data_IF_084969066054
#
_entry.id   IF_084969066054
#
_cell.length_a   1.000
_cell.length_b   1.000
_cell.length_c   1.000
_cell.angle_alpha   90.00
_cell.angle_beta   90.00
_cell.angle_gamma   90.00
#
_symmetry.space_group_name_H-M   'P 1'
#
loop_
_entity.id
_entity.type
_entity.pdbx_description
1 polymer ?
#
# COMPACT_ATOMS: atom_id res chain seq x y z
N UNK A 1 -17.43 -5.47 2.84
CA UNK A 1 -17.35 -4.34 2.00
C UNK A 1 -18.87 -3.29 2.13
N UNK A 2 -18.72 -1.95 2.79
CA UNK A 2 -19.68 -1.06 3.19
C UNK A 2 -20.67 -1.46 1.63
N UNK A 3 -19.75 -1.30 0.47
CA UNK A 3 -20.32 -1.17 -1.16
C UNK A 3 -19.99 -2.63 -2.03
N UNK A 4 -20.79 -2.82 -2.35
CA UNK A 4 -20.91 -4.28 -3.22
C UNK A 4 -20.05 -3.61 -4.64
N UNK A 5 -20.15 -2.45 -5.07
CA UNK A 5 -19.32 -2.16 -6.17
C UNK A 5 -17.99 -1.68 -6.27
N UNK A 6 -17.51 -1.59 -5.41
CA UNK A 6 -16.14 -1.41 -4.55
C UNK A 6 -15.24 -3.00 -5.34
N UNK A 7 -15.83 -3.98 -5.39
CA UNK A 7 -15.22 -5.03 -6.15
C UNK A 7 -14.93 -4.85 -7.54
N UNK A 8 -15.30 -4.17 -8.08
CA UNK A 8 -15.18 -3.87 -9.21
C UNK A 8 -13.85 -2.79 -10.01
N UNK A 9 -14.05 -2.36 -8.15
CA UNK A 9 -12.57 -0.74 -8.47
C UNK A 9 -11.35 -0.93 -7.70
N UNK A 10 -11.95 -1.74 -6.91
CA UNK A 10 -10.49 -2.27 -5.34
C UNK A 10 -10.71 -3.53 -5.50
N UNK A 11 -10.63 -4.28 -5.98
CA UNK A 11 -11.11 -5.61 -5.77
C UNK A 11 -9.99 -6.42 -5.01
N UNK A 12 -9.00 -6.14 -4.31
CA UNK A 12 -7.71 -7.06 -3.74
C UNK A 12 -7.06 -5.75 -2.93
N UNK A 13 -7.95 -4.39 -2.20
CA UNK A 13 -7.77 -3.51 -0.82
C UNK A 13 -7.79 -4.35 0.05
N UNK A 14 -7.09 -3.75 1.27
CA UNK A 14 -6.54 -4.53 2.44
C UNK A 14 -8.28 -4.37 3.05
N UNK A 15 -8.49 -3.40 3.15
CA UNK A 15 -9.92 -3.07 3.73
C UNK A 15 -11.32 -3.60 2.96
N UNK A 16 -11.26 -4.36 2.02
CA UNK A 16 -11.95 -5.42 1.27
C UNK A 16 -12.04 -6.74 2.20
N UNK A 17 -11.24 -6.75 3.22
CA UNK A 17 -11.34 -8.52 3.69
C UNK A 17 -11.80 -8.26 5.48
N UNK A 18 -11.88 -9.14 6.36
CA UNK A 18 -12.48 -8.72 7.06
C UNK A 18 -10.87 -9.35 8.03
N UNK A 19 -10.87 -8.83 9.46
CA UNK A 19 -9.38 -8.87 10.38
C UNK A 19 -9.81 -10.51 11.13
N UNK A 20 -8.45 -10.94 12.10
CA UNK A 20 -8.97 -12.46 12.02
C UNK A 20 -10.18 -12.55 13.20
N UNK A 21 -10.51 -10.99 13.93
CA UNK A 21 -11.35 -11.03 14.52
C UNK A 21 -12.86 -11.45 14.44
N UNK A 22 -13.29 -11.39 12.87
CA UNK A 22 -14.14 -10.81 12.00
C UNK A 22 -14.44 -9.39 11.82
N UNK A 23 -14.01 -8.84 12.26
CA UNK A 23 -14.74 -7.03 11.57
C UNK A 23 -13.69 -6.55 10.76
N UNK A 24 -14.08 -5.59 9.82
CA UNK A 24 -13.42 -5.00 8.87
C UNK A 24 -12.60 -3.71 9.78
N UNK A 25 -12.49 -2.68 9.09
CA UNK A 25 -11.17 -2.07 9.51
C UNK A 25 -12.80 -0.18 9.36
N UNK A 26 -13.76 -0.50 9.17
CA UNK A 26 -14.88 0.29 9.38
C UNK A 26 -15.78 0.42 10.67
N UNK A 27 -15.59 1.74 11.75
CA UNK A 27 -16.14 1.79 12.84
C UNK A 27 -18.05 1.85 12.48
N UNK A 28 -18.47 1.05 13.73
CA UNK A 28 -20.06 1.64 13.52
C UNK A 28 -20.17 2.88 13.60
N UNK A 29 -21.24 3.64 13.20
CA UNK A 29 -21.68 4.99 12.92
C UNK A 29 -22.13 5.50 14.79
N UNK A 30 -22.63 4.93 15.07
CA UNK A 30 -22.36 5.22 16.34
C UNK A 30 -21.70 5.48 17.48
N UNK A 31 -20.04 4.52 17.14
CA UNK A 31 -18.72 4.71 17.94
C UNK A 31 -17.95 5.87 16.78
N UNK A 32 -18.32 6.85 16.34
CA UNK A 32 -17.64 7.64 15.75
C UNK A 32 -18.53 8.77 16.56
N UNK A 33 -17.32 9.93 16.72
CA UNK A 33 -17.70 11.00 17.68
C UNK A 33 -18.85 12.18 16.97
N UNK A 34 -20.00 12.56 17.39
CA UNK A 34 -20.51 13.50 16.93
C UNK A 34 -20.13 15.00 16.22
N UNK A 35 -18.72 15.45 16.42
CA UNK A 35 -17.73 16.83 16.09
C UNK A 35 -17.22 16.35 14.64
N UNK A 36 -16.89 14.40 14.58
CA UNK A 36 -16.16 14.17 13.61
C UNK A 36 -17.53 13.82 12.29
N UNK A 37 -18.83 13.55 12.95
CA UNK A 37 -20.11 13.57 11.85
C UNK A 37 -20.73 14.68 11.69
N UNK A 38 -20.28 16.10 12.42
CA UNK A 38 -21.00 16.98 12.16
C UNK A 38 -20.43 17.72 10.49
N UNK A 39 -19.35 17.21 10.56
CA UNK A 39 -18.65 18.05 9.29
C UNK A 39 -18.53 17.26 7.89
N UNK A 40 -19.53 15.65 8.42
CA UNK A 40 -19.36 14.84 6.97
C UNK A 40 -20.89 15.23 6.92
N UNK A 41 -21.36 14.65 5.08
CA UNK A 41 -22.64 14.80 4.89
C UNK A 41 -22.73 13.90 3.89
N UNK A 42 -23.95 12.54 4.06
CA UNK A 42 -23.90 11.56 3.07
C UNK A 42 -24.62 12.51 1.95
N UNK A 43 -24.68 11.69 0.79
CA UNK A 43 -25.45 11.69 -0.67
C UNK A 43 -26.59 12.11 -0.53
N UNK A 44 -27.10 13.10 -0.54
CA UNK A 44 -29.23 13.63 -0.76
C UNK A 44 -29.60 12.36 -1.66
N UNK A 45 -29.04 11.68 -2.56
CA UNK A 45 -29.77 11.09 -3.54
C UNK A 45 -29.45 9.32 -3.25
N UNK A 46 -28.64 9.27 -1.90
CA UNK A 46 -28.98 7.98 -1.62
C UNK A 46 -30.33 7.46 -1.07
N UNK A 47 -31.08 6.42 -1.52
CA UNK A 47 -32.31 5.87 -0.94
C UNK A 47 -32.54 5.06 -0.07
N UNK A 48 -31.56 4.57 0.54
CA UNK A 48 -31.46 3.81 1.89
C UNK A 48 -30.82 4.62 2.73
N UNK A 49 -31.31 4.60 4.13
CA UNK A 49 -30.73 4.99 5.36
C UNK A 49 -28.87 3.97 5.39
N UNK A 50 -29.18 2.61 4.93
CA UNK A 50 -28.00 2.10 5.38
C UNK A 50 -27.08 2.47 4.20
N UNK A 51 -27.45 2.61 3.49
CA UNK A 51 -26.29 3.85 2.87
C UNK A 51 -25.45 5.12 2.59
N UNK A 52 -27.08 5.71 3.25
CA UNK A 52 -26.45 6.85 3.59
C UNK A 52 -25.13 6.68 5.34
N UNK A 53 -25.38 5.79 6.13
CA UNK A 53 -24.48 5.59 7.01
C UNK A 53 -23.12 5.09 6.83
N UNK A 54 -23.04 3.78 5.91
CA UNK A 54 -22.05 3.41 4.84
C UNK A 54 -21.23 4.76 4.71
N UNK A 55 -21.89 5.40 3.90
CA UNK A 55 -21.57 6.84 3.05
C UNK A 55 -20.59 7.25 4.20
N UNK A 56 -21.17 7.80 5.21
CA UNK A 56 -20.53 8.64 6.63
C UNK A 56 -19.45 7.84 7.15
N UNK A 57 -19.52 6.71 7.26
CA UNK A 57 -18.52 6.24 7.84
C UNK A 57 -17.05 5.66 6.43
N UNK A 58 -17.65 5.67 5.19
CA UNK A 58 -16.75 5.74 4.11
C UNK A 58 -15.59 7.12 4.55
N UNK A 59 -16.14 8.34 4.58
CA UNK A 59 -16.18 9.44 4.88
C UNK A 59 -15.13 9.66 5.85
N UNK A 60 -15.85 9.31 7.06
CA UNK A 60 -14.52 9.21 8.62
C UNK A 60 -13.42 8.77 7.85
N UNK A 61 -13.01 7.65 7.33
CA UNK A 61 -11.77 7.11 7.61
C UNK A 61 -11.33 7.50 6.47
N UNK A 62 -11.77 7.98 5.26
CA UNK A 62 -10.94 8.46 4.28
C UNK A 62 -10.57 10.06 4.42
N UNK A 63 -11.18 10.87 5.51
CA UNK A 63 -10.76 12.30 6.30
C UNK A 63 -9.64 12.17 7.42
N UNK A 64 -9.58 11.17 7.71
CA UNK A 64 -8.23 10.57 8.86
C UNK A 64 -8.75 10.63 10.21
N UNK A 65 -9.80 9.90 10.03
CA UNK A 65 -10.64 9.37 11.30
C UNK A 65 -9.69 7.55 11.46
N UNK A 66 -9.10 7.52 12.78
CA UNK A 66 -8.17 6.62 13.00
C UNK A 66 -8.65 5.32 14.16
N UNK A 67 -9.92 5.99 15.12
CA UNK A 67 -10.36 5.22 16.10
C UNK A 67 -11.40 4.61 15.91
N UNK A 68 -12.05 4.05 17.15
CA UNK A 68 -13.38 3.12 16.96
C UNK A 68 -13.38 2.33 18.02
N UNK A 69 -14.97 2.46 18.48
CA UNK A 69 -15.17 1.47 20.20
C UNK A 69 -15.63 0.59 19.64
N UNK A 70 -16.31 -0.13 18.22
CA UNK A 70 -16.70 -0.67 18.30
C UNK A 70 -16.64 -1.01 16.01
N UNK A 71 -16.44 -1.85 14.90
CA UNK A 71 -16.65 -2.28 14.36
C UNK A 71 -17.55 -3.46 13.48
N UNK A 72 -17.79 -3.03 12.28
CA UNK A 72 -18.59 -3.78 11.67
C UNK A 72 -17.95 -4.70 11.25
N UNK A 73 -18.99 -6.31 11.32
CA UNK A 73 -18.30 -7.61 10.63
C UNK A 73 -19.31 -8.12 9.62
N UNK A 74 -20.60 -7.36 9.53
CA UNK A 74 -21.35 -7.50 7.81
C UNK A 74 -21.55 -6.48 7.50
N UNK A 75 -22.00 -6.25 6.17
CA UNK A 75 -22.63 -4.90 5.68
C UNK A 75 -23.92 -5.75 4.53
N UNK A 76 -25.16 -5.16 5.03
CA UNK A 76 -26.47 -5.43 4.58
C UNK A 76 -25.78 -5.12 2.77
N UNK A 77 -26.79 -6.35 1.99
CA UNK A 77 -27.28 -5.76 0.42
C UNK A 77 -28.04 -4.22 0.32
N UNK A 78 -27.06 -3.34 -0.67
CA UNK A 78 -27.81 -1.39 -0.72
C UNK A 78 -28.42 -2.04 -2.43
N UNK A 79 -29.36 -0.98 -2.25
CA UNK A 79 -29.97 -1.03 -3.34
C UNK A 79 -29.35 -0.72 -4.81
N UNK A 80 -29.40 -1.08 -5.74
CA UNK A 80 -28.48 -0.45 -7.07
C UNK A 80 -27.91 0.80 -7.21
N UNK A 81 -29.44 1.73 -6.82
CA UNK A 81 -29.41 2.64 -7.29
C UNK A 81 -28.01 3.73 -6.11
N UNK A 82 -28.16 3.43 -5.13
CA UNK A 82 -27.18 3.76 -4.09
C UNK A 82 -25.89 3.21 -4.20
N UNK A 83 -25.58 2.04 -4.93
CA UNK A 83 -24.75 1.93 -5.17
C UNK A 83 -23.21 2.41 -6.49
N UNK A 84 -24.20 3.46 -7.34
CA UNK A 84 -23.91 4.16 -8.18
C UNK A 84 -24.13 5.24 -7.65
N UNK A 85 -24.69 6.25 -6.74
CA UNK A 85 -24.15 7.21 -6.15
C UNK A 85 -23.32 7.20 -5.49
N UNK A 86 -22.61 5.84 -5.33
CA UNK A 86 -21.23 5.59 -4.41
C UNK A 86 -20.40 6.21 -4.88
N UNK A 87 -20.54 5.36 -6.44
CA UNK A 87 -19.51 5.31 -7.49
C UNK A 87 -19.40 6.52 -7.85
N UNK A 88 -20.46 7.20 -8.10
CA UNK A 88 -20.28 8.79 -8.70
C UNK A 88 -19.64 9.65 -7.88
N UNK A 89 -20.35 9.48 -6.62
CA UNK A 89 -19.33 10.40 -5.38
C UNK A 89 -18.17 10.18 -5.10
N UNK A 90 -17.17 9.28 -5.55
CA UNK A 90 -15.90 8.92 -5.10
C UNK A 90 -15.06 8.51 -5.80
N UNK A 91 -15.87 7.98 -7.57
CA UNK A 91 -14.82 7.79 -8.61
C UNK A 91 -14.70 8.38 -9.61
N UNK A 92 -13.92 8.80 -10.59
CA UNK A 92 -13.98 9.61 -11.55
C UNK A 92 -15.55 8.75 -12.67
N UNK A 93 -16.17 9.65 -13.09
CA UNK A 93 -17.38 9.27 -13.60
C UNK A 93 -17.23 7.82 -15.11
N UNK A 94 -16.21 7.64 -15.24
CA UNK A 94 -15.81 6.76 -16.07
C UNK A 94 -15.86 4.76 -15.68
N UNK A 95 -15.34 5.32 -14.96
CA UNK A 95 -15.37 3.80 -13.36
C UNK A 95 -16.98 3.54 -13.55
N UNK A 96 -17.38 4.52 -13.49
CA UNK A 96 -18.60 4.22 -13.07
C UNK A 96 -19.58 3.64 -14.40
N UNK A 97 -19.36 4.13 -15.48
CA UNK A 97 -18.94 3.30 -16.79
C UNK A 97 -18.75 1.84 -17.01
N UNK A 98 -17.36 1.63 -16.68
CA UNK A 98 -17.39 0.67 -16.70
C UNK A 98 -17.31 -0.53 -15.85
N UNK A 99 -17.84 -0.24 -14.26
CA UNK A 99 -18.77 -0.76 -14.15
C UNK A 99 -20.11 -1.03 -14.42
N UNK A 100 -20.87 -0.61 -15.00
CA UNK A 100 -22.45 -0.85 -15.60
C UNK A 100 -21.82 -1.80 -16.81
N UNK A 101 -20.72 -1.32 -17.66
CA UNK A 101 -19.99 -2.90 -18.75
C UNK A 101 -20.51 -4.23 -18.01
N UNK A 102 -19.99 -4.22 -17.09
CA UNK A 102 -19.28 -5.58 -16.43
C UNK A 102 -20.52 -6.04 -16.11
N UNK A 103 -21.82 -5.36 -15.49
CA UNK A 103 -23.13 -5.35 -14.86
C UNK A 103 -23.97 -6.16 -16.19
N UNK A 104 -23.84 -5.14 -17.28
CA UNK A 104 -24.54 -5.65 -18.27
C UNK A 104 -24.06 -6.65 -19.00
N UNK A 105 -22.87 -7.17 -19.23
CA UNK A 105 -21.84 -8.09 -19.79
C UNK A 105 -22.31 -9.57 -18.77
N UNK A 106 -22.53 -9.49 -17.25
CA UNK A 106 -23.36 -10.67 -16.27
C UNK A 106 -24.65 -10.85 -16.39
N UNK A 107 -25.67 -10.16 -17.17
CA UNK A 107 -26.95 -10.10 -18.08
C UNK A 107 -27.36 -10.36 -16.28
N UNK A 108 -27.32 -9.22 -15.41
CA UNK A 108 -28.04 -9.60 -14.08
C UNK A 108 -28.69 -7.96 -14.28
N UNK A 109 -29.83 -7.91 -14.62
CA UNK A 109 -30.82 -6.78 -14.20
C UNK A 109 -30.58 -5.79 -15.04
N UNK A 110 -30.60 -5.96 -16.54
CA UNK A 110 -30.00 -4.70 -17.20
C UNK A 110 -30.88 -3.33 -16.95
N UNK A 111 -31.38 -3.84 -17.22
CA UNK A 111 -32.66 -2.35 -17.03
C UNK A 111 -32.33 -1.56 -15.93
N UNK A 112 -32.84 -2.32 -14.90
CA UNK A 112 -32.45 -1.68 -13.68
C UNK A 112 -30.74 -1.21 -13.13
N UNK A 113 -30.26 -1.50 -13.87
CA UNK A 113 -28.59 -1.19 -13.85
C UNK A 113 -28.48 0.08 -14.70
N UNK A 114 -29.26 0.13 -15.92
CA UNK A 114 -29.28 1.08 -16.73
C UNK A 114 -29.84 2.51 -15.94
N UNK A 115 -30.86 2.28 -15.49
CA UNK A 115 -31.90 2.64 -14.72
C UNK A 115 -30.91 3.73 -13.36
N UNK A 116 -30.60 2.61 -12.93
CA UNK A 116 -29.77 3.24 -11.30
C UNK A 116 -28.81 3.88 -11.95
N UNK A 117 -27.90 3.58 -13.04
CA UNK A 117 -26.27 4.67 -13.56
C UNK A 117 -27.19 5.98 -14.12
N UNK A 118 -27.98 5.72 -14.55
CA UNK A 118 -28.68 6.90 -15.16
C UNK A 118 -29.27 7.90 -14.07
N UNK A 119 -29.73 7.76 -12.72
CA UNK A 119 -30.62 7.99 -11.80
C UNK A 119 -29.00 9.14 -10.84
N UNK A 120 -28.12 8.30 -10.88
CA UNK A 120 -27.11 8.85 -10.29
C UNK A 120 -26.07 9.42 -11.18
N UNK A 121 -26.27 10.23 -12.75
CA UNK A 121 -24.97 10.68 -13.51
C UNK A 121 -25.33 11.92 -12.92
N UNK A 122 -26.06 12.86 -12.73
CA UNK A 122 -26.25 14.09 -11.57
C UNK A 122 -25.07 14.19 -10.35
N UNK A 123 -24.99 13.09 -9.56
CA UNK A 123 -23.98 13.06 -8.57
C UNK A 123 -22.80 13.19 -9.05
N UNK A 124 -22.23 14.49 -8.15
CA UNK A 124 -20.42 15.04 -8.06
C UNK A 124 -19.62 14.57 -7.65
N UNK A 125 -18.62 14.37 -7.91
CA UNK A 125 -17.38 13.63 -7.05
C UNK A 125 -17.45 14.65 -5.61
N UNK A 126 -17.44 13.92 -4.38
CA UNK A 126 -16.74 14.57 -3.33
C UNK A 126 -15.50 14.82 -3.59
N UNK A 127 -15.06 15.76 -2.55
CA UNK A 127 -13.63 16.39 -2.29
C UNK A 127 -13.19 16.13 -1.22
N UNK A 128 -12.77 14.74 -0.22
CA UNK A 128 -13.17 14.13 0.83
C UNK A 128 -11.61 15.02 1.34
N UNK A 129 -10.18 14.81 0.62
CA UNK A 129 -9.16 15.54 1.35
C UNK A 129 -9.11 16.90 1.53
N UNK A 130 -9.79 17.66 1.50
CA UNK A 130 -10.06 19.17 1.50
C UNK A 130 -10.70 19.07 3.05
N UNK A 131 -11.72 17.99 3.75
CA UNK A 131 -12.05 17.67 4.77
C UNK A 131 -11.63 16.90 5.85
N UNK A 132 -10.20 16.71 5.19
CA UNK A 132 -9.51 16.14 6.44
C UNK A 132 -9.05 16.50 7.88
N UNK A 133 -9.29 15.90 8.17
CA UNK A 133 -9.16 16.27 9.89
C UNK A 133 -7.76 16.95 9.81
N UNK A 134 -7.91 17.59 10.49
CA UNK A 134 -6.30 18.72 10.61
C UNK A 134 -6.02 18.54 12.19
N UNK A 135 -4.33 17.99 12.27
CA UNK A 135 -4.46 17.54 13.86
C UNK A 135 -3.51 18.70 13.94
N UNK A 136 -3.77 19.95 14.03
CA UNK A 136 -2.80 21.53 14.91
C UNK A 136 -2.33 21.28 15.44
N UNK A 137 -2.28 20.29 16.33
CA UNK A 137 -1.66 20.06 17.93
C UNK A 137 -0.44 19.04 18.16
N UNK A 138 -0.50 18.11 16.67
CA UNK A 138 0.54 17.67 16.79
C UNK A 138 2.00 17.74 16.56
N UNK A 139 2.02 18.95 15.55
CA UNK A 139 3.57 19.33 15.85
C UNK A 139 4.06 20.10 17.47
N UNK A 140 3.35 20.44 18.19
CA UNK A 140 3.72 20.58 19.72
C UNK A 140 3.71 19.62 20.38
N UNK A 141 2.86 18.16 19.71
CA UNK A 141 2.60 16.96 20.91
C UNK A 141 3.60 16.49 21.60
N UNK A 142 4.00 16.49 23.08
CA UNK A 142 5.64 16.00 23.53
C UNK A 142 5.06 14.47 23.71
N UNK A 143 5.66 14.15 22.94
CA UNK A 143 5.81 12.30 22.62
C UNK A 143 6.20 11.60 24.21
N UNK A 144 5.75 10.81 24.69
CA UNK A 144 6.54 10.57 26.11
C UNK A 144 7.29 8.81 25.34
N UNK A 145 7.04 8.08 24.27
CA UNK A 145 7.82 7.72 23.49
C UNK A 145 9.18 8.57 23.10
N UNK A 146 9.10 9.23 22.75
CA UNK A 146 10.38 10.23 22.37
C UNK A 146 11.14 10.71 23.33
N UNK A 147 10.72 10.86 24.68
CA UNK A 147 11.27 10.88 26.11
C UNK A 147 12.06 10.29 27.03
N UNK A 148 11.25 8.86 26.44
CA UNK A 148 12.19 7.42 27.14
C UNK A 148 13.13 7.36 25.99
N UNK A 149 13.75 7.60 24.84
CA UNK A 149 14.56 7.63 24.15
C UNK A 149 14.76 6.18 23.80
N UNK A 150 13.82 5.38 23.72
CA UNK A 150 13.98 3.87 22.79
C UNK A 150 15.21 3.89 21.81
N UNK A 151 15.88 2.88 21.82
CA UNK A 151 17.19 2.77 20.54
C UNK A 151 16.21 2.23 19.42
N UNK A 152 16.11 2.77 18.11
CA UNK A 152 15.69 2.72 16.88
C UNK A 152 17.05 1.69 16.10
N UNK A 153 16.55 0.60 14.93
CA UNK A 153 17.55 0.17 14.87
C UNK A 153 16.86 0.40 13.18
N UNK A 154 17.79 1.38 12.54
CA UNK A 154 17.66 1.80 10.65
C UNK A 154 18.34 0.70 9.96
N UNK A 155 17.39 0.37 9.13
CA UNK A 155 17.81 -1.05 8.37
C UNK A 155 17.30 -0.59 6.85
N UNK A 156 18.98 -1.11 6.47
CA UNK A 156 18.93 -0.58 4.93
C UNK A 156 19.45 -1.60 4.08
N UNK A 157 18.93 -2.43 3.83
CA UNK A 157 19.78 -3.21 2.58
C UNK A 157 20.00 -2.42 1.40
N UNK A 158 21.08 -2.65 1.07
CA UNK A 158 21.79 -2.15 -0.71
C UNK A 158 22.42 -3.40 -1.56
N UNK A 159 21.95 -2.85 -2.73
CA UNK A 159 23.17 -3.95 -3.58
C UNK A 159 23.47 -2.74 -4.90
N UNK A 160 24.68 -2.49 -5.13
CA UNK A 160 25.50 -1.75 -5.79
C UNK A 160 24.92 -0.47 -6.06
N UNK A 161 25.15 0.27 -4.76
CA UNK A 161 24.62 1.80 -4.97
C UNK A 161 25.11 2.90 -3.87
N UNK A 162 26.39 3.06 -3.75
CA UNK A 162 27.16 3.12 -2.72
C UNK A 162 27.20 4.74 -3.39
N UNK A 163 26.99 5.26 -4.32
CA UNK A 163 26.66 6.93 -4.26
C UNK A 163 25.55 7.58 -3.67
N UNK A 164 24.53 6.71 -3.72
CA UNK A 164 23.20 7.57 -3.08
C UNK A 164 23.62 6.88 -1.63
N UNK A 165 23.97 5.76 -1.43
CA UNK A 165 23.92 5.12 0.06
C UNK A 165 24.82 6.24 0.80
N UNK A 166 25.92 6.76 0.18
CA UNK A 166 26.71 8.15 0.85
C UNK A 166 25.72 9.15 1.26
N UNK A 167 24.58 9.38 0.30
CA UNK A 167 23.88 10.46 0.54
C UNK A 167 22.89 10.15 2.24
N UNK A 168 22.18 9.01 1.95
CA UNK A 168 20.86 8.44 2.51
C UNK A 168 22.14 8.27 4.26
N UNK A 169 23.12 7.88 4.23
CA UNK A 169 24.39 7.79 5.62
C UNK A 169 24.59 9.60 6.42
N UNK A 170 24.96 10.21 4.78
CA UNK A 170 25.03 11.64 5.84
C UNK A 170 23.70 12.46 5.91
N UNK A 171 22.38 12.11 5.89
CA UNK A 171 20.90 12.66 5.75
C UNK A 171 20.84 12.16 7.38
N UNK A 172 21.50 10.47 7.69
CA UNK A 172 21.05 9.76 9.28
C UNK A 172 21.99 10.74 9.98
N UNK A 173 23.28 10.86 9.60
CA UNK A 173 24.34 11.51 10.41
C UNK A 173 23.78 13.08 11.45
N UNK A 174 22.28 13.63 10.69
CA UNK A 174 21.99 15.18 10.44
C UNK A 174 20.84 14.64 11.47
N UNK A 175 20.31 13.32 12.26
CA UNK A 175 19.02 13.18 12.61
C UNK A 175 18.87 13.74 13.86
N UNK A 176 17.94 14.75 14.34
CA UNK A 176 18.28 15.22 15.75
C UNK A 176 17.46 14.23 16.80
N UNK A 177 16.95 13.18 16.31
CA UNK A 177 16.87 11.77 17.99
C UNK A 177 17.91 10.76 17.68
N UNK A 178 18.93 11.16 18.75
CA UNK A 178 20.62 10.63 18.88
C UNK A 178 20.34 9.16 18.93
N UNK A 179 19.65 8.51 19.61
CA UNK A 179 19.93 6.94 20.22
C UNK A 179 19.45 5.59 19.19
N UNK A 180 19.87 5.70 17.86
CA UNK A 180 19.41 4.63 17.14
C UNK A 180 21.17 3.98 16.36
N UNK A 181 20.62 2.70 16.47
CA UNK A 181 21.92 2.24 15.36
C UNK A 181 21.61 2.10 14.02
N UNK A 182 22.63 1.73 12.93
CA UNK A 182 22.45 1.51 11.62
C UNK A 182 22.80 0.36 11.14
N UNK A 183 21.67 -0.73 10.77
CA UNK A 183 22.08 -1.95 9.98
C UNK A 183 22.25 -1.63 8.61
N UNK A 184 22.98 -2.20 7.98
CA UNK A 184 23.37 -2.40 6.88
C UNK A 184 23.57 -4.05 6.57
N UNK A 185 22.53 -4.07 5.31
CA UNK A 185 22.70 -5.22 4.69
C UNK A 185 23.50 -5.13 3.01
N UNK A 186 24.89 -5.66 2.94
CA UNK A 186 25.21 -5.08 1.35
C UNK A 186 25.32 -6.42 0.64
N UNK A 187 24.41 -5.98 -0.63
CA UNK A 187 24.61 -7.69 -1.17
C UNK A 187 25.62 -7.43 -2.25
N UNK A 188 26.10 -6.17 -2.47
CA UNK A 188 26.70 -5.76 -4.21
C UNK A 188 28.09 -6.55 -4.18
N UNK A 189 28.30 -7.06 -5.32
CA UNK A 189 29.13 -7.69 -6.05
C UNK A 189 31.00 -7.38 -5.98
N UNK A 190 30.93 -5.68 -5.84
CA UNK A 190 31.54 -5.24 -5.22
C UNK A 190 31.94 -4.88 -4.04
N UNK A 191 31.97 -5.60 -2.96
CA UNK A 191 32.13 -5.25 -1.25
C UNK A 191 33.03 -4.62 -0.83
N UNK A 192 32.84 -4.08 -0.21
CA UNK A 192 33.98 -2.76 0.38
C UNK A 192 33.22 -2.05 1.65
N UNK A 193 33.86 -2.78 2.98
CA UNK A 193 33.99 -2.16 4.12
C UNK A 193 34.70 -1.10 4.38
N UNK A 194 35.58 -0.55 3.78
CA UNK A 194 36.32 0.17 3.79
C UNK A 194 35.40 1.32 3.57
N UNK A 195 34.22 1.77 2.49
CA UNK A 195 33.55 2.49 2.06
C UNK A 195 32.55 3.10 3.80
N UNK A 196 32.27 2.23 4.37
CA UNK A 196 31.70 2.67 5.71
C UNK A 196 32.38 2.94 6.54
N UNK A 197 33.79 3.37 6.35
CA UNK A 197 34.69 4.02 8.24
C UNK A 197 34.85 5.20 8.01
N UNK A 198 33.97 5.87 7.42
CA UNK A 198 34.24 7.72 7.53
C UNK A 198 32.75 8.28 7.68
N UNK A 199 32.04 7.54 8.39
CA UNK A 199 30.59 7.98 8.92
C UNK A 199 30.31 7.74 10.32
N UNK A 200 30.04 8.87 11.14
CA UNK A 200 29.67 8.90 12.80
C UNK A 200 28.76 8.24 13.28
N UNK A 201 28.29 7.19 12.67
CA UNK A 201 27.01 6.45 12.60
C UNK A 201 27.58 4.84 13.33
N UNK A 202 26.96 4.37 14.34
CA UNK A 202 26.69 2.92 14.59
C UNK A 202 26.33 2.15 13.59
N UNK A 203 27.38 1.80 12.99
CA UNK A 203 26.89 0.81 12.00
C UNK A 203 27.18 -0.67 11.95
N UNK A 204 26.23 -1.46 11.92
CA UNK A 204 26.03 -3.08 12.47
C UNK A 204 26.25 -3.32 10.39
N UNK A 205 27.60 -3.45 10.05
CA UNK A 205 27.43 -3.89 8.90
C UNK A 205 27.28 -5.48 8.59
N UNK A 206 26.50 -5.85 7.57
CA UNK A 206 26.36 -7.63 7.25
C UNK A 206 26.70 -7.78 5.34
N UNK A 207 27.30 -8.43 5.17
CA UNK A 207 27.42 -8.62 3.51
C UNK A 207 27.24 -10.37 3.81
N UNK A 208 25.93 -9.96 2.84
CA UNK A 208 25.30 -11.03 2.07
C UNK A 208 25.18 -11.24 0.44
N UNK A 209 25.69 -12.68 0.68
CA UNK A 209 26.13 -12.92 -0.91
C UNK A 209 24.42 -12.92 -2.00
N UNK A 210 23.59 -13.83 -0.61
CA UNK A 210 21.92 -13.96 -1.39
C UNK A 210 21.88 -12.72 -2.12
N UNK A 211 21.27 -12.09 -3.14
CA UNK A 211 20.24 -11.32 -3.56
C UNK A 211 19.39 -11.34 -3.49
N UNK A 212 18.92 -11.35 -2.07
CA UNK A 212 17.29 -11.01 -2.01
C UNK A 212 17.01 -10.13 -0.67
N UNK A 213 15.85 -9.25 -1.19
CA UNK A 213 15.48 -7.90 0.14
C UNK A 213 14.97 -8.56 0.94
N UNK A 214 13.97 -9.48 1.21
CA UNK A 214 13.52 -10.40 2.11
C UNK A 214 14.29 -10.71 3.48
N UNK A 215 15.25 -11.64 2.34
CA UNK A 215 16.30 -12.25 3.80
C UNK A 215 17.01 -10.86 4.16
N UNK A 216 17.72 -9.81 3.51
CA UNK A 216 18.39 -8.85 3.73
C UNK A 216 17.46 -8.33 4.97
N UNK A 217 16.46 -7.87 4.97
CA UNK A 217 15.72 -7.43 5.95
C UNK A 217 15.32 -8.18 7.12
N UNK A 218 14.68 -9.21 7.16
CA UNK A 218 14.82 -10.23 8.02
C UNK A 218 16.02 -10.69 8.79
N UNK A 219 17.25 -10.87 8.44
CA UNK A 219 18.47 -11.15 9.01
C UNK A 219 18.96 -9.51 9.91
N UNK A 220 18.41 -8.39 9.19
CA UNK A 220 18.84 -7.14 9.65
C UNK A 220 17.67 -7.13 11.32
N UNK A 221 16.06 -7.37 10.56
CA UNK A 221 15.30 -7.78 11.73
C UNK A 221 15.68 -8.34 13.38
N UNK A 222 16.33 -9.55 13.24
CA UNK A 222 16.68 -10.34 13.49
C UNK A 222 18.04 -10.28 14.49
N UNK A 223 19.33 -9.46 14.26
CA UNK A 223 20.21 -8.94 14.45
C UNK A 223 20.05 -7.49 15.27
N UNK A 224 18.72 -6.91 14.87
CA UNK A 224 18.53 -5.73 15.75
C UNK A 224 18.78 -5.76 16.95
N UNK A 225 19.03 -4.56 17.86
CA UNK A 225 19.04 -4.40 19.12
C UNK A 225 17.78 -3.63 19.46
N UNK A 226 17.10 -2.49 18.33
CA UNK A 226 15.94 -1.60 19.31
C UNK A 226 14.91 -2.63 18.99
N UNK A 227 14.03 -2.10 19.91
CA UNK A 227 12.51 -2.82 19.80
C UNK A 227 11.72 -2.01 18.64
N UNK A 228 12.19 -0.96 18.18
CA UNK A 228 11.82 -0.23 17.19
C UNK A 228 12.78 -0.53 15.63
N UNK A 229 12.30 -0.15 14.79
CA UNK A 229 12.67 -0.67 13.57
C UNK A 229 12.42 0.03 12.36
N UNK A 230 13.19 0.53 11.84
CA UNK A 230 12.97 1.91 10.87
C UNK A 230 13.62 1.12 9.34
N UNK A 231 12.46 1.10 8.52
CA UNK A 231 13.19 0.22 7.38
C UNK A 231 13.58 1.77 6.52
N UNK A 232 14.49 1.89 5.32
CA UNK A 232 14.84 2.93 5.48
C UNK A 232 15.30 2.15 3.69
N UNK A 233 15.07 2.68 2.48
CA UNK A 233 15.34 2.20 1.17
C UNK A 233 17.00 2.85 0.96
N UNK A 234 17.88 2.46 0.15
CA UNK A 234 19.71 3.24 -0.57
C UNK A 234 19.16 4.67 -1.11
N UNK A 235 18.19 4.60 -1.74
CA UNK A 235 17.99 5.94 -3.28
C UNK A 235 16.93 6.82 -2.35
N UNK A 236 17.28 7.25 -0.93
CA UNK A 236 15.94 7.80 -0.76
C UNK A 236 16.68 9.40 0.30
N UNK A 237 15.90 10.24 0.01
CA UNK A 237 16.42 11.65 0.96
C UNK A 237 15.68 12.03 1.63
N UNK A 238 15.98 11.90 3.30
CA UNK A 238 15.38 12.49 5.07
C UNK A 238 15.19 13.84 5.67
N UNK A 239 14.58 14.39 5.85
CA UNK A 239 14.90 15.36 6.98
C UNK A 239 15.25 15.20 7.89
N UNK A 240 15.86 15.81 9.15
CA UNK A 240 16.84 16.50 10.38
C UNK A 240 15.94 15.22 10.96
N UNK A 241 14.95 15.74 11.25
CA UNK A 241 13.60 15.30 12.00
C UNK A 241 13.05 13.86 11.99
N UNK A 242 13.42 13.33 10.29
CA UNK A 242 12.46 12.21 10.05
C UNK A 242 12.25 10.52 11.23
N UNK A 243 13.07 10.06 12.16
CA UNK A 243 13.25 9.74 12.61
C UNK A 243 12.25 10.19 14.02
N UNK A 244 12.47 11.17 14.72
CA UNK A 244 11.13 11.92 15.29
C UNK A 244 9.68 11.77 15.23
N UNK A 245 9.85 12.37 13.84
CA UNK A 245 8.23 12.29 13.28
C UNK A 245 7.44 11.09 13.15
N UNK A 246 8.40 9.72 13.25
CA UNK A 246 7.66 8.46 12.95
C UNK A 246 7.25 8.08 14.67
N UNK A 247 8.51 8.19 15.48
CA UNK A 247 8.07 8.23 17.20
C UNK A 247 7.22 8.86 17.73
N UNK A 248 6.76 10.12 16.90
CA UNK A 248 5.92 10.81 17.74
C UNK A 248 5.10 10.40 17.10
N UNK A 249 4.67 9.61 16.05
CA UNK A 249 3.29 9.19 15.06
C UNK A 249 2.74 8.11 15.45
N UNK A 250 3.56 7.12 16.09
CA UNK A 250 3.44 6.16 16.86
C UNK A 250 2.58 6.06 18.25
N UNK A 251 3.29 7.08 19.42
CA UNK A 251 2.50 7.66 20.64
C UNK A 251 1.98 7.95 20.27
N UNK A 252 1.56 9.45 19.08
CA UNK A 252 -0.10 9.89 19.00
C UNK A 252 -1.10 9.24 18.86
N UNK A 253 -0.70 8.12 18.29
CA UNK A 253 -1.90 7.61 17.56
C UNK A 253 -2.20 6.20 18.05
N UNK A 254 -1.69 5.91 19.27
CA UNK A 254 -1.15 4.36 19.67
C UNK A 254 -0.53 3.58 18.63
N UNK A 255 0.04 3.40 17.92
CA UNK A 255 -0.16 2.55 16.87
C UNK A 255 1.23 1.46 16.67
N UNK A 256 1.21 0.58 15.89
CA UNK A 256 2.34 -0.16 15.84
C UNK A 256 2.88 -0.14 14.60
N UNK A 257 2.30 1.04 13.61
CA UNK A 257 3.33 1.19 12.79
C UNK A 257 3.00 2.55 12.23
N UNK A 258 4.40 3.02 11.27
CA UNK A 258 4.12 4.81 11.25
C UNK A 258 5.06 4.38 9.38
N UNK A 259 4.29 4.87 8.85
CA UNK A 259 4.41 4.52 7.23
C UNK A 259 4.38 6.30 6.71
N UNK A 260 5.93 6.47 6.58
CA UNK A 260 5.97 8.00 6.17
C UNK A 260 5.67 8.25 4.79
N UNK A 261 5.37 9.24 4.43
CA UNK A 261 4.94 9.62 2.47
C UNK A 261 5.86 9.74 1.84
N UNK A 262 5.80 8.87 0.76
CA UNK A 262 6.94 8.87 -0.60
C UNK A 262 6.51 10.02 -1.57
N UNK A 263 7.59 11.03 -1.65
CA UNK A 263 7.97 12.23 -3.02
C UNK A 263 8.54 11.68 -3.31
N UNK A 264 7.84 11.82 -5.30
CA UNK A 264 8.53 11.10 -6.19
C UNK A 264 8.91 12.34 -7.01
N UNK A 265 10.30 12.74 -7.05
CA UNK A 265 11.12 13.51 -8.27
C UNK A 265 10.23 13.43 -9.48
N UNK A 266 10.04 12.12 -9.99
CA UNK A 266 9.85 11.86 -10.93
C UNK A 266 8.38 10.86 -10.77
N UNK A 267 7.34 11.17 -11.74
CA UNK A 267 5.77 10.14 -12.01
C UNK A 267 5.01 11.23 -11.89
N UNK A 268 3.73 10.47 -11.26
CA UNK A 268 2.41 11.26 -11.32
C UNK A 268 2.27 11.78 -9.47
N UNK A 269 0.90 12.89 -9.91
CA UNK A 269 1.13 14.00 -8.89
C UNK A 269 0.94 13.37 -7.46
N UNK A 270 1.36 13.30 -6.78
CA UNK A 270 1.17 13.27 -5.31
C UNK A 270 -0.13 13.07 -4.66
N UNK A 271 -1.05 11.92 -4.24
CA UNK A 271 -1.96 11.47 -4.16
C UNK A 271 -2.30 12.77 -2.84
N UNK A 272 -3.56 13.19 -2.94
CA UNK A 272 -4.03 14.73 -1.76
C UNK A 272 -4.05 13.95 -0.53
N UNK A 273 -4.52 12.76 -0.38
CA UNK A 273 -4.31 11.74 0.74
C UNK A 273 -3.20 11.49 1.40
N UNK A 274 -2.04 11.80 0.72
CA UNK A 274 -0.50 11.72 1.51
C UNK A 274 -0.19 13.03 2.47
N UNK A 275 -0.89 14.43 2.19
CA UNK A 275 -1.18 15.67 3.05
C UNK A 275 -1.57 15.79 4.39
N UNK A 276 -2.01 14.33 5.06
CA UNK A 276 -2.83 14.28 6.15
C UNK A 276 -2.87 12.98 6.74
N UNK A 277 -2.77 12.95 8.23
CA UNK A 277 -2.66 11.68 8.93
C UNK A 277 -4.21 10.51 8.42
N UNK A 278 -3.55 9.61 8.04
CA UNK A 278 -4.69 8.64 8.18
C UNK A 278 -4.26 6.86 8.01
N UNK A 279 -5.11 5.69 8.38
CA UNK A 279 -4.94 4.85 8.48
C UNK A 279 -4.32 4.36 6.88
N UNK A 280 -3.28 3.62 6.92
CA UNK A 280 -2.60 3.02 6.25
C UNK A 280 -2.78 1.99 5.16
N UNK A 281 -3.42 1.97 3.78
CA UNK A 281 -3.52 1.10 3.13
C UNK A 281 -2.64 0.35 2.40
N UNK A 282 -1.58 0.56 2.04
CA UNK A 282 -0.61 0.15 1.92
C UNK A 282 0.70 0.29 2.70
N UNK A 283 1.73 -0.68 2.98
CA UNK A 283 2.60 -0.52 3.67
C UNK A 283 4.07 0.19 2.87
N UNK A 284 4.74 1.08 2.99
CA UNK A 284 6.06 1.42 2.13
C UNK A 284 7.19 0.78 2.54
N UNK A 285 7.78 -0.17 3.04
CA UNK A 285 9.00 -0.55 3.52
C UNK A 285 9.91 0.03 3.41
N UNK A 286 9.97 0.92 2.36
CA UNK A 286 11.47 1.73 2.34
C UNK A 286 11.56 3.31 3.42
N UNK A 287 10.38 3.11 4.25
CA UNK A 287 9.85 4.40 4.81
C UNK A 287 8.62 4.19 5.64
N UNK A 288 9.24 3.57 6.83
CA UNK A 288 8.02 3.24 7.78
C UNK A 288 8.90 2.42 8.97
N UNK A 289 8.36 2.94 10.26
CA UNK A 289 8.34 3.02 11.68
C UNK A 289 7.53 1.38 11.96
N UNK A 290 8.55 0.40 12.50
CA UNK A 290 7.50 -0.76 12.45
C UNK A 290 7.99 -1.53 14.48
N UNK A 291 6.78 -1.68 15.31
CA UNK A 291 7.62 -2.38 16.70
C UNK A 291 7.68 -3.64 16.26
N UNK A 292 9.01 -3.81 16.71
CA UNK A 292 9.84 -5.20 16.75
C UNK A 292 8.47 -6.37 17.11
N UNK A 293 7.81 -6.02 18.04
CA UNK A 293 7.18 -6.87 18.72
C UNK A 293 5.72 -7.45 17.56
N UNK A 294 5.46 -6.59 16.71
CA UNK A 294 5.10 -7.24 15.74
C UNK A 294 5.35 -8.32 14.90
N UNK A 295 6.34 -8.28 14.35
CA UNK A 295 7.12 -9.47 13.85
C UNK A 295 7.76 -10.43 15.14
N UNK A 296 7.54 -10.54 16.09
CA UNK A 296 7.68 -11.63 17.21
C UNK A 296 6.25 -12.18 17.14
N UNK A 297 5.29 -11.48 16.77
CA UNK A 297 4.11 -11.75 16.94
C UNK A 297 3.34 -12.59 15.39
N UNK A 298 3.57 -11.66 14.20
CA UNK A 298 3.53 -13.06 12.85
C UNK A 298 4.52 -12.81 11.91
N UNK A 299 5.32 -13.24 12.83
CA UNK A 299 6.80 -13.61 11.77
C UNK A 299 7.18 -12.84 10.71
N UNK A 300 8.47 -12.82 10.47
CA UNK A 300 9.43 -12.19 9.79
C UNK A 300 8.83 -12.05 7.98
N UNK A 301 9.30 -11.14 7.34
CA UNK A 301 9.09 -11.25 5.73
C UNK A 301 8.76 -12.30 5.11
N UNK A 302 7.69 -13.13 4.52
CA UNK A 302 7.76 -13.64 3.46
C UNK A 302 8.61 -13.97 2.08
N UNK A 303 9.40 -15.08 2.11
CA UNK A 303 10.94 -15.23 1.21
C UNK A 303 10.20 -15.86 -0.09
N UNK A 304 8.53 -15.63 0.11
CA UNK A 304 8.06 -16.54 -1.29
C UNK A 304 8.17 -15.11 -2.38
N UNK A 305 8.11 -13.92 -1.88
CA UNK A 305 8.61 -12.55 -2.22
C UNK A 305 9.80 -12.17 -3.24
N UNK A 306 10.49 -12.82 -3.02
CA UNK A 306 12.32 -12.70 -3.23
C UNK A 306 12.12 -12.63 -4.84
N UNK A 307 12.64 -11.14 -5.26
CA UNK A 307 13.03 -10.77 -6.19
C UNK A 307 11.93 -10.49 -7.17
N UNK A 308 11.08 -10.22 -6.71
CA UNK A 308 9.44 -10.03 -7.31
C UNK A 308 8.59 -8.83 -6.36
N UNK A 309 7.33 -8.76 -6.46
CA UNK A 309 6.75 -7.61 -6.12
C UNK A 309 5.54 -7.88 -5.07
N UNK A 310 4.97 -7.00 -4.21
CA UNK A 310 3.94 -7.39 -3.04
C UNK A 310 4.27 -8.09 -1.65
N UNK A 311 5.45 -8.05 -1.68
CA UNK A 311 5.67 -8.71 0.20
C UNK A 311 5.45 -7.61 0.70
N UNK A 312 5.60 -6.02 0.33
CA UNK A 312 5.36 -5.22 1.72
C UNK A 312 3.78 -4.79 1.87
N UNK A 313 3.16 -5.42 0.47
CA UNK A 313 1.68 -5.67 0.48
C UNK A 313 1.24 -7.03 1.05
N UNK A 314 1.93 -7.92 0.92
CA UNK A 314 1.72 -8.94 2.24
C UNK A 314 1.87 -8.69 3.97
N UNK A 315 3.43 -7.99 3.95
CA UNK A 315 3.55 -8.21 5.50
C UNK A 315 2.14 -6.78 6.26
N UNK A 316 1.83 -5.57 5.35
CA UNK A 316 0.72 -5.23 5.31
C UNK A 316 -0.78 -5.65 5.34
N UNK A 317 -0.97 -6.57 4.87
CA UNK A 317 -2.11 -7.41 4.74
C UNK A 317 -1.94 -8.40 5.85
N UNK A 318 -1.05 -8.80 6.38
CA UNK A 318 -0.54 -9.51 7.50
C UNK A 318 -0.85 -8.99 9.05
N UNK A 319 -0.29 -7.30 9.45
CA UNK A 319 -0.50 -6.29 10.12
C UNK A 319 -2.01 -6.22 10.39
N UNK A 320 -2.74 -5.80 8.99
CA UNK A 320 -4.01 -5.42 9.06
C UNK A 320 -5.05 -6.37 9.43
N UNK A 321 -4.99 -7.67 9.12
CA UNK A 321 -5.37 -9.12 9.64
C UNK A 321 -5.49 -9.46 11.02
N UNK A 322 -4.03 -9.06 11.97
CA UNK A 322 -4.12 -8.74 13.09
C UNK A 322 -4.01 -7.84 14.18
N UNK A 323 -5.01 -6.51 13.57
CA UNK A 323 -5.69 -5.54 13.91
C UNK A 323 -4.50 -4.74 14.60
N UNK A 324 -3.32 -4.76 13.79
CA UNK A 324 -2.36 -3.78 14.06
C UNK A 324 -2.63 -2.88 12.85
N UNK A 325 -2.54 -1.15 13.90
CA UNK A 325 -2.47 0.35 13.64
C UNK A 325 -1.91 0.39 12.69
N UNK A 326 -1.19 0.79 11.15
CA UNK A 326 -0.36 1.75 10.35
C UNK A 326 -0.58 3.03 10.29
N UNK A 327 -0.05 4.25 10.42
CA UNK A 327 -0.56 5.37 10.06
C UNK A 327 0.55 5.99 9.04
N UNK A 328 0.01 6.22 7.49
CA UNK A 328 0.26 7.57 6.76
C UNK A 328 0.33 8.84 7.78
N UNK A 329 2.16 8.70 7.59
CA UNK A 329 2.55 9.94 8.26
C UNK A 329 3.08 11.27 7.35
N UNK A 330 2.62 12.21 7.71
CA UNK A 330 2.86 13.16 5.95
C UNK A 330 4.44 13.88 6.65
N UNK A 331 4.31 14.00 8.19
CA UNK A 331 5.77 14.86 8.66
C UNK A 331 6.73 13.91 8.47
N UNK A 332 6.53 12.71 8.59
CA UNK A 332 7.94 11.80 8.26
C UNK A 332 7.93 11.31 6.51
N UNK A 333 8.69 12.20 6.04
CA UNK A 333 8.18 12.00 4.50
C UNK A 333 9.13 11.93 4.03
N UNK A 334 9.83 10.98 2.84
CA UNK A 334 11.14 10.50 2.36
C UNK A 334 11.16 11.13 0.98
N UNK A 335 12.01 12.32 -0.20
CA UNK A 335 12.41 12.03 -1.64
C UNK A 335 12.99 10.96 -1.93
N UNK A 336 11.95 10.17 -2.77
CA UNK A 336 12.46 8.42 -3.23
C UNK A 336 12.61 9.17 -4.78
N UNK A 337 14.43 8.63 -4.95
CA UNK A 337 14.84 9.14 -6.14
C UNK A 337 14.50 8.10 -7.62
N UNK A 338 14.27 6.70 -7.10
CA UNK A 338 13.61 5.87 -7.75
C UNK A 338 14.74 5.44 -9.32
N UNK A 339 16.03 5.63 -8.70
CA UNK A 339 17.38 5.51 -9.64
C UNK A 339 17.05 4.06 -10.79
N UNK A 340 17.54 4.26 -11.56
CA UNK A 340 17.09 2.99 -12.70
C UNK A 340 18.04 2.51 -12.92
N UNK A 341 19.25 2.42 -11.86
CA UNK A 341 20.55 1.25 -12.03
C UNK A 341 20.45 0.67 -10.23
N UNK A 342 20.97 -0.53 -9.88
CA UNK A 342 21.26 -1.17 -8.93
C UNK A 342 19.68 -1.55 -8.43
N UNK A 343 19.99 -2.36 -6.99
CA UNK A 343 18.99 -2.55 -6.15
C UNK A 343 18.35 -4.30 -6.75
N UNK A 344 17.16 -4.24 -6.28
CA UNK A 344 15.53 -4.98 -7.43
C UNK A 344 15.69 -4.91 -8.65
N UNK A 345 16.83 -3.81 -9.56
CA UNK A 345 16.31 -3.54 -10.72
C UNK A 345 17.05 -4.24 -11.72
N UNK A 346 17.76 -4.92 -10.63
CA UNK A 346 18.72 -5.94 -11.37
C UNK A 346 18.47 -7.10 -11.80
N UNK A 347 17.34 -7.39 -11.22
CA UNK A 347 16.70 -8.97 -11.26
C UNK A 347 15.82 -9.39 -11.69
N UNK A 348 14.86 -8.30 -12.65
CA UNK A 348 13.68 -8.62 -13.52
C UNK A 348 12.98 -7.11 -13.78
N UNK A 349 11.83 -7.18 -14.58
CA UNK A 349 11.18 -5.79 -15.00
C UNK A 349 10.62 -5.69 -13.37
N UNK A 350 10.75 -4.73 -13.06
CA UNK A 350 9.80 -3.31 -12.06
C UNK A 350 8.55 -3.81 -11.99
N UNK A 351 8.22 -3.34 -13.40
CA UNK A 351 6.70 -3.42 -13.67
C UNK A 351 6.09 -4.29 -13.54
N UNK A 352 5.48 -4.79 -12.38
CA UNK A 352 4.28 -5.78 -11.63
C UNK A 352 3.31 -6.54 -13.27
N UNK A 353 2.70 -6.20 -14.06
CA UNK A 353 2.26 -6.04 -14.97
C UNK A 353 2.21 -6.08 -16.49
N UNK A 354 3.89 -5.76 -16.46
CA UNK A 354 4.32 -5.60 -18.35
C UNK A 354 5.72 -6.79 -17.50
N UNK A 355 5.92 -7.54 -18.68
CA UNK A 355 7.11 -8.36 -19.18
C UNK A 355 7.71 -7.68 -20.35
N UNK A 356 8.83 -7.93 -19.96
CA UNK A 356 9.83 -7.57 -21.20
C UNK A 356 9.94 -8.96 -22.60
N UNK A 357 9.61 -9.96 -22.05
CA UNK A 357 9.53 -10.86 -22.85
C UNK A 357 7.85 -11.72 -23.15
N UNK A 358 7.81 -12.20 -24.54
CA UNK A 358 6.32 -12.39 -25.12
C UNK A 358 5.46 -13.63 -24.46
N UNK A 359 6.68 -14.59 -23.64
CA UNK A 359 5.91 -15.54 -22.88
C UNK A 359 6.13 -15.30 -21.13
N UNK A 360 6.68 -14.08 -20.93
CA UNK A 360 6.98 -13.93 -19.14
C UNK A 360 5.49 -14.11 -18.78
N UNK A 361 5.34 -14.66 -17.33
CA UNK A 361 4.45 -14.72 -16.74
C UNK A 361 3.41 -12.80 -16.36
N UNK A 362 2.26 -12.43 -16.68
CA UNK A 362 1.83 -11.31 -16.63
C UNK A 362 0.21 -11.52 -15.41
N UNK A 363 -0.08 -10.97 -14.34
CA UNK A 363 1.35 -10.38 -13.79
C UNK A 363 2.24 -10.97 -13.39
N UNK A 364 3.30 -10.93 -12.82
CA UNK A 364 4.69 -11.59 -12.06
C UNK A 364 3.86 -12.65 -10.84
N UNK A 365 4.38 -13.70 -10.61
CA UNK A 365 3.52 -14.53 -10.42
C UNK A 365 3.42 -14.43 -8.98
N UNK A 366 4.44 -13.35 -7.96
CA UNK A 366 3.85 -13.02 -6.80
C UNK A 366 3.13 -12.35 -6.58
N UNK A 367 2.38 -11.41 -7.60
CA UNK A 367 1.42 -10.55 -7.58
C UNK A 367 0.04 -11.72 -7.08
N UNK A 368 0.00 -12.65 -8.21
CA UNK A 368 -1.50 -14.02 -7.72
C UNK A 368 -1.03 -14.82 -6.77
N UNK A 369 -0.15 -14.93 -6.39
CA UNK A 369 0.05 -15.46 -5.18
C UNK A 369 -0.33 -14.95 -3.16
N UNK A 370 0.03 -13.18 -3.89
CA UNK A 370 -0.68 -12.40 -2.69
C UNK A 370 -2.54 -12.23 -3.13
N UNK A 371 -2.94 -12.20 -4.27
CA UNK A 371 -4.51 -11.58 -4.15
C UNK A 371 -4.67 -13.81 -3.86
N UNK A 372 -3.76 -14.20 -4.51
CA UNK A 372 -5.06 -15.96 -4.28
C UNK A 372 -4.80 -16.10 -2.51
N UNK A 373 -3.43 -15.56 -2.07
CA UNK A 373 -3.26 -16.32 -0.27
C UNK A 373 -4.66 -15.63 0.45
N UNK A 374 -4.69 -14.06 -0.05
CA UNK A 374 -5.83 -13.48 0.82
C UNK A 374 -7.26 -13.17 0.30
N UNK A 375 -7.23 -13.40 -0.84
CA UNK A 375 -8.64 -13.12 -1.55
C UNK A 375 -9.80 -14.02 -2.54
N UNK A 376 -10.77 -14.27 -2.20
CA UNK A 376 -11.59 -15.02 -3.30
C UNK A 376 -11.22 -14.68 -4.67
N UNK A 377 -11.33 -15.98 -5.47
CA UNK A 377 -10.59 -16.11 -6.73
C UNK A 377 -11.51 -15.22 -7.53
N UNK A 378 -13.04 -14.77 -7.25
CA UNK A 378 -13.60 -13.39 -8.15
C UNK A 378 -13.23 -12.26 -7.86
N UNK A 379 -12.54 -12.20 -6.76
CA UNK A 379 -11.59 -10.79 -6.95
C UNK A 379 -10.59 -10.67 -7.58
N UNK A 380 -9.71 -11.81 -7.51
CA UNK A 380 -8.67 -12.06 -7.92
C UNK A 380 -9.06 -12.01 -9.87
N UNK A 381 -10.04 -12.53 -10.20
CA UNK A 381 -10.38 -12.31 -11.59
C UNK A 381 -10.32 -10.62 -11.93
N UNK A 382 -11.34 -9.89 -11.38
CA UNK A 382 -11.95 -8.90 -11.53
C UNK A 382 -10.63 -7.80 -11.35
N UNK A 383 -9.04 -8.13 -10.48
CA UNK A 383 -8.64 -7.53 -10.76
C UNK A 383 -7.67 -7.66 -11.40
N UNK A 384 -7.55 -8.78 -12.04
CA UNK A 384 -6.57 -8.94 -13.79
C UNK A 384 -7.68 -8.40 -14.73
N UNK A 385 -9.18 -8.51 -14.54
CA UNK A 385 -9.84 -7.60 -15.61
C UNK A 385 -9.65 -6.17 -15.63
N UNK A 386 -9.39 -5.77 -14.41
CA UNK A 386 -8.85 -4.10 -14.21
C UNK A 386 -7.55 -3.64 -14.77
N UNK A 387 -6.86 -4.21 -14.18
CA UNK A 387 -5.11 -4.44 -14.15
C UNK A 387 -4.46 -4.68 -15.44
N UNK A 388 -5.19 -5.89 -16.74
CA UNK A 388 -4.32 -6.01 -17.05
C UNK A 388 -4.64 -5.42 -18.61
N UNK A 389 -5.75 -5.11 -19.35
CA UNK A 389 -5.79 -4.24 -20.11
C UNK A 389 -4.90 -3.08 -20.35
N UNK A 390 -4.97 -2.10 -19.49
CA UNK A 390 -4.10 -1.04 -19.38
C UNK A 390 -2.70 -1.26 -19.16
N UNK A 391 -2.41 -2.40 -19.10
CA UNK A 391 -0.76 -2.84 -18.67
C UNK A 391 0.00 -3.13 -20.33
N UNK A 392 -0.83 -3.36 -21.17
CA UNK A 392 -0.51 -3.63 -22.46
C UNK A 392 -0.18 -2.39 -23.31
N UNK A 393 -1.02 -1.30 -22.79
CA UNK A 393 -0.72 0.17 -23.65
C UNK A 393 0.71 0.67 -23.26
N UNK A 394 1.87 0.82 -23.52
CA UNK A 394 2.87 2.16 -23.01
C UNK A 394 2.36 3.27 -22.62
N UNK A 395 3.02 3.66 -21.56
CA UNK A 395 3.05 4.85 -20.94
C UNK A 395 2.42 5.91 -22.10
N UNK A 396 3.62 6.22 -22.77
CA UNK A 396 3.68 7.00 -24.05
C UNK A 396 2.70 7.57 -25.02
N UNK A 397 1.69 6.42 -25.30
CA UNK A 397 0.65 6.19 -26.67
C UNK A 397 -0.48 6.41 -25.46
N UNK A 398 -0.43 6.42 -24.04
CA UNK A 398 -1.58 6.61 -23.47
C UNK A 398 -1.93 8.18 -23.08
N UNK A 399 -0.79 9.19 -23.52
CA UNK A 399 -1.10 10.66 -24.05
C UNK A 399 -1.71 11.01 -25.02
N UNK A 400 -1.61 10.38 -26.25
CA UNK A 400 -2.71 10.54 -27.06
C UNK A 400 -3.31 9.51 -28.04
N UNK A 401 -4.15 10.22 -27.78
CA UNK A 401 -5.78 9.52 -28.40
C UNK A 401 -5.98 8.96 -29.38
N UNK A 402 -4.88 9.19 -30.71
CA UNK A 402 -5.20 7.96 -32.11
C UNK A 402 -4.02 6.73 -31.78
N UNK A 403 -3.01 7.18 -31.12
CA UNK A 403 -2.37 6.02 -30.24
C UNK A 403 -2.52 5.20 -29.28
N UNK A 404 -3.99 6.05 -28.22
CA UNK A 404 -4.52 4.89 -27.77
C UNK A 404 -5.28 4.09 -28.54
N UNK A 405 -6.15 4.52 -29.40
CA UNK A 405 -7.18 3.63 -30.10
C UNK A 405 -6.42 2.56 -30.18
N UNK A 406 -5.50 3.02 -31.29
CA UNK A 406 -4.27 1.70 -31.66
C UNK A 406 -4.13 1.24 -30.79
N UNK A 407 -3.59 1.41 -29.92
CA UNK A 407 -2.92 0.49 -28.76
C UNK A 407 -4.74 0.10 -28.02
N UNK A 408 -5.46 0.22 -28.30
CA UNK A 408 -6.80 -0.74 -27.66
C UNK A 408 -6.88 -1.71 -28.51
N UNK A 409 -6.64 -1.45 -30.25
CA UNK A 409 -7.17 -2.43 -30.99
C UNK A 409 -5.96 -3.55 -31.13
N UNK A 410 -4.49 -3.49 -30.83
CA UNK A 410 -3.33 -4.16 -30.42
C UNK A 410 -3.56 -5.64 -29.43
N UNK A 411 -4.33 -4.34 -28.41
CA UNK A 411 -4.65 -5.13 -27.33
C UNK A 411 -6.04 -5.96 -27.40
N UNK A 412 -6.56 -6.21 -28.54
CA UNK A 412 -7.34 -7.23 -28.89
C UNK A 412 -6.52 -8.00 -29.45
N UNK A 413 -5.49 -8.11 -30.64
CA UNK A 413 -5.08 -9.02 -31.13
C UNK A 413 -3.89 -9.57 -30.40
N UNK A 414 -3.17 -9.21 -29.61
CA UNK A 414 -2.21 -9.24 -27.97
C UNK A 414 -3.36 -10.44 -27.22
N UNK A 415 -4.54 -10.50 -26.82
CA UNK A 415 -5.27 -11.17 -26.36
C UNK A 415 -4.67 -12.51 -25.57
N UNK A 416 -5.03 -13.18 -27.15
CA UNK A 416 -4.53 -14.79 -26.49
C UNK A 416 -3.38 -14.89 -26.07
N UNK A 417 -2.47 -14.19 -26.06
CA UNK A 417 -0.61 -14.57 -25.71
C UNK A 417 -0.78 -13.76 -24.43
N UNK A 418 -1.67 -12.82 -24.14
CA UNK A 418 -1.50 -12.28 -22.68
C UNK A 418 -2.73 -13.33 -21.69
N UNK A 419 -3.55 -13.75 -22.55
CA UNK A 419 -4.09 -15.12 -21.77
C UNK A 419 -3.12 -16.33 -21.37
N UNK A 420 -2.06 -16.23 -22.19
CA UNK A 420 -1.22 -17.70 -21.79
C UNK A 420 -0.56 -17.33 -20.71
N UNK A 421 -0.08 -15.79 -20.81
CA UNK A 421 0.80 -15.36 -19.73
C UNK A 421 0.08 -15.46 -18.61
N UNK A 422 -1.16 -14.89 -18.14
CA UNK A 422 -1.67 -15.37 -17.11
C UNK A 422 -1.92 -16.53 -16.99
N UNK A 423 -2.21 -17.35 -17.16
CA UNK A 423 -2.33 -18.58 -17.20
C UNK A 423 -1.20 -19.64 -16.61
N UNK A 424 0.27 -18.64 -17.11
CA UNK A 424 1.67 -19.28 -16.68
C UNK A 424 2.02 -18.63 -15.38
N UNK A 425 2.02 -17.33 -15.21
CA UNK A 425 1.44 -16.66 -14.17
C UNK A 425 0.32 -17.30 -12.96
N UNK A 426 -0.79 -17.97 -13.36
CA UNK A 426 -1.29 -18.84 -12.07
C UNK A 426 -0.88 -19.74 -11.43
N UNK A 427 -0.08 -20.66 -12.83
CA UNK A 427 -0.18 -22.07 -12.11
C UNK A 427 1.21 -21.89 -11.19
N UNK A 428 2.48 -20.51 -11.89
CA UNK A 428 3.13 -20.74 -10.59
C UNK A 428 2.74 -20.30 -9.55
N UNK A 429 1.90 -19.36 -9.59
CA UNK A 429 1.41 -18.73 -8.25
C UNK A 429 0.59 -19.83 -7.57
N UNK A 430 -0.01 -20.71 -8.32
CA UNK A 430 -0.52 -21.93 -7.72
C UNK A 430 0.77 -23.07 -7.03
N UNK A 431 1.77 -23.29 -7.52
CA UNK A 431 2.56 -23.36 -7.02
C UNK A 431 3.07 -23.04 -5.53
N UNK A 432 3.78 -22.26 -5.69
CA UNK A 432 3.53 -21.09 -4.34
C UNK A 432 2.82 -21.46 -3.64
N UNK A 433 1.35 -21.12 -3.56
CA UNK A 433 0.38 -21.73 -2.87
C UNK A 433 0.39 -22.89 -2.04
N UNK A 434 1.05 -23.76 -2.92
CA UNK A 434 1.13 -25.64 -2.84
C UNK A 434 2.57 -25.17 -1.82
N UNK A 435 3.18 -24.79 -1.78
CA UNK A 435 4.81 -24.85 -1.03
C UNK A 435 4.63 -23.91 0.39
N UNK A 436 3.26 -23.01 0.32
CA UNK A 436 3.02 -22.23 1.06
C UNK A 436 4.35 -21.05 1.50
N UNK A 437 3.67 -20.46 2.58
CA UNK A 437 4.33 -19.15 2.86
C UNK A 437 5.79 -19.57 3.47
N UNK A 438 7.56 -18.96 2.97
CA UNK A 438 8.40 -18.74 3.55
C UNK A 438 9.09 -17.58 4.88
N UNK A 439 7.53 -18.12 5.85
CA UNK A 439 7.78 -16.71 7.01
C UNK A 439 8.27 -17.56 8.53
N UNK A 440 9.75 -17.09 8.49
CA UNK A 440 10.42 -17.24 10.01
C UNK A 440 9.72 -17.06 11.03
N UNK A 441 9.43 -17.33 12.42
CA UNK A 441 8.94 -16.73 13.37
C UNK A 441 10.52 -15.62 13.60
N UNK A 442 10.17 -14.78 14.98
CA UNK A 442 11.35 -14.20 15.24
C UNK A 442 10.98 -14.25 16.63
N UNK A 443 12.43 -15.11 17.72
CA UNK A 443 11.96 -15.53 19.16
C UNK A 443 12.39 -14.62 19.63
#
# INVERSE_FOLDING_TARGET
MPFRFLLYLQPVRYFSVPRLNGSYIYPKLESIPINILEGLQPNAKYTSQSARDYDLVWQAIHIGYTQGATFYKSFDPLPIKDEYVFLRSYFNPVWSLYVLLLRLGGLKNPFAEIGAFWYARSVKKQQLAKKAIQRTNFPEFQSTLVASKPMVSVIIPTLNRYDYLQDVLKDLEKQTYPHFEVIIVDQSDKFSASFYKGFNLEINLIHQKEKALWLARNTAVEVSKGELLLFFDDDSRVAKDWILQHLKCLDYFNAEGSSGVSLSTVGDAIPEHYSYFRISDQLDTGNVLLKKSVFKAIGLYDRQFEKQRMGDGEFGMRMYKNDYKNISNPFASRVHLKVGTGGLRQMGSWDAFRTTKLFSPRPIPSVLYFYRSYFETKRVLFALLKAVPPSIIHYRFKKNKKLLLLGIFVSILLLPFIIVQILISWNKAGKKLKEGPLIQSLD
#
